data_IF_294792930779
#
_entry.id   IF_294792930779
#
_cell.length_a   1.000
_cell.length_b   1.000
_cell.length_c   1.000
_cell.angle_alpha   90.00
_cell.angle_beta   90.00
_cell.angle_gamma   90.00
#
_symmetry.space_group_name_H-M   'P 1'
#
loop_
_entity.id
_entity.type
_entity.pdbx_description
1 polymer ?
#
# COMPACT_ATOMS: atom_id res chain seq x y z
N UNK A 1 5.74 13.92 9.92
CA UNK A 1 5.02 12.85 9.89
C UNK A 1 5.17 11.39 9.64
N UNK A 2 4.54 10.72 10.87
CA UNK A 2 4.75 9.49 11.35
C UNK A 2 4.08 8.38 9.78
N UNK A 3 5.03 7.18 9.50
CA UNK A 3 4.47 6.80 8.26
C UNK A 3 4.22 5.49 8.76
N UNK A 4 3.51 4.27 8.48
CA UNK A 4 3.57 3.09 8.57
C UNK A 4 3.20 2.44 7.44
N UNK A 5 3.71 1.46 7.07
CA UNK A 5 3.35 0.36 5.42
C UNK A 5 2.60 -0.88 6.26
N UNK A 6 2.06 -1.39 5.32
CA UNK A 6 1.32 -2.20 5.79
C UNK A 6 1.28 -3.61 4.23
N UNK A 7 1.72 -4.79 4.56
CA UNK A 7 1.52 -5.93 3.52
C UNK A 7 1.10 -7.64 3.92
N UNK A 8 1.60 -8.23 2.62
CA UNK A 8 1.43 -9.24 3.31
C UNK A 8 2.83 -9.88 3.77
N UNK A 9 3.78 -9.47 3.33
CA UNK A 9 5.07 -9.55 3.83
C UNK A 9 4.87 -10.01 5.45
N UNK A 10 5.88 -10.86 6.37
CA UNK A 10 6.04 -11.36 7.60
C UNK A 10 7.09 -10.35 8.57
N UNK A 11 7.74 -9.28 7.84
CA UNK A 11 8.20 -8.59 8.98
C UNK A 11 7.83 -7.13 9.33
N UNK A 12 7.80 -7.24 10.43
CA UNK A 12 7.27 -6.33 11.83
C UNK A 12 8.65 -5.82 12.45
N UNK A 13 8.22 -4.26 11.93
CA UNK A 13 9.23 -3.09 12.60
C UNK A 13 10.48 -2.77 11.46
N UNK A 14 10.97 -2.37 11.51
CA UNK A 14 12.06 -1.68 10.55
C UNK A 14 12.28 -2.36 9.33
N UNK A 15 12.71 -2.31 7.85
CA UNK A 15 13.15 -3.21 7.44
C UNK A 15 14.75 -3.26 7.11
N UNK A 16 15.10 -4.40 7.64
CA UNK A 16 16.32 -4.17 7.32
C UNK A 16 17.24 -3.35 5.71
N UNK A 17 18.33 -2.45 6.00
CA UNK A 17 18.74 -2.47 4.20
C UNK A 17 19.51 -3.41 3.76
N UNK A 18 20.08 -4.78 4.26
CA UNK A 18 20.23 -5.74 3.43
C UNK A 18 19.37 -6.88 3.06
N UNK A 19 17.87 -6.44 3.28
CA UNK A 19 16.76 -7.10 3.24
C UNK A 19 16.43 -8.00 2.00
N UNK A 20 16.81 -9.27 1.69
CA UNK A 20 17.06 -10.00 0.14
C UNK A 20 15.63 -9.34 -0.92
N UNK A 21 15.08 -9.25 -0.27
CA UNK A 21 13.82 -9.27 -1.22
C UNK A 21 13.50 -7.53 -1.14
N UNK A 22 14.45 -7.00 -1.75
CA UNK A 22 14.24 -5.41 -1.53
C UNK A 22 13.18 -5.00 -3.10
N UNK A 23 12.53 -5.18 -2.73
CA UNK A 23 11.15 -4.69 -3.48
C UNK A 23 10.65 -3.11 -3.51
N UNK A 24 10.23 -2.50 -4.35
CA UNK A 24 10.16 -0.66 -4.59
C UNK A 24 9.27 -0.48 -3.36
N UNK A 25 8.78 -0.96 -2.73
CA UNK A 25 7.68 -0.60 -1.48
C UNK A 25 8.88 -0.45 -0.34
N UNK A 26 9.71 -1.20 0.16
CA UNK A 26 11.43 -1.64 0.90
C UNK A 26 12.05 -0.70 0.94
N UNK A 27 11.96 0.40 -0.47
CA UNK A 27 12.52 1.39 -0.71
C UNK A 27 12.82 2.77 -0.38
N UNK A 28 10.87 2.67 -0.74
CA UNK A 28 10.53 3.86 0.17
C UNK A 28 10.11 3.54 1.43
N UNK A 29 9.95 2.60 1.99
CA UNK A 29 9.56 2.57 3.79
C UNK A 29 11.03 2.73 4.60
N UNK A 30 12.55 2.46 3.57
CA UNK A 30 13.65 3.37 4.31
C UNK A 30 13.92 4.19 3.97
N UNK A 31 13.67 4.49 2.71
CA UNK A 31 13.49 6.31 2.57
C UNK A 31 12.95 7.01 3.97
N UNK A 32 11.70 6.56 4.00
CA UNK A 32 10.78 7.16 4.62
C UNK A 32 11.02 6.85 6.30
N UNK A 33 12.21 6.21 6.30
CA UNK A 33 12.53 5.91 7.88
C UNK A 33 11.01 4.72 8.85
N UNK A 34 10.04 4.28 7.75
CA UNK A 34 9.22 3.78 8.38
C UNK A 34 8.58 2.57 8.65
N UNK A 35 8.59 1.98 9.67
CA UNK A 35 8.50 0.72 10.05
C UNK A 35 6.82 -0.31 9.17
N UNK A 36 6.95 -0.97 9.07
CA UNK A 36 6.51 -2.02 8.48
C UNK A 36 5.85 -3.35 9.26
N UNK A 37 4.43 -3.09 9.20
CA UNK A 37 3.53 -4.75 10.09
C UNK A 37 2.67 -5.44 8.92
N UNK A 38 2.87 -6.58 9.12
CA UNK A 38 2.12 -7.51 8.60
C UNK A 38 0.34 -7.25 8.52
N UNK A 39 -0.18 -7.47 7.53
CA UNK A 39 -1.82 -7.17 7.60
C UNK A 39 -2.47 -7.57 8.66
N UNK A 40 -2.10 -8.70 9.32
CA UNK A 40 -2.50 -9.20 10.24
C UNK A 40 -2.19 -8.28 11.90
N UNK A 41 -1.39 -7.58 11.82
CA UNK A 41 -0.78 -7.30 12.76
C UNK A 41 -1.23 -5.60 13.06
N UNK A 42 -1.47 -5.22 13.91
CA UNK A 42 -2.04 -3.39 14.62
C UNK A 42 -0.86 -2.86 15.52
N UNK A 43 -0.30 -2.43 15.28
CA UNK A 43 0.63 -1.55 16.27
C UNK A 43 0.42 -1.03 17.06
N UNK A 44 0.43 -0.81 18.18
CA UNK A 44 0.06 0.13 19.47
C UNK A 44 0.74 1.50 19.02
N UNK A 45 1.35 1.75 18.60
CA UNK A 45 1.82 2.94 17.74
C UNK A 45 0.62 3.78 17.59
N UNK A 46 0.40 5.32 17.48
CA UNK A 46 0.00 6.07 16.61
C UNK A 46 0.72 6.61 15.19
N UNK A 47 0.00 6.73 14.39
CA UNK A 47 0.91 7.08 13.34
C UNK A 47 -0.44 8.30 12.22
N UNK A 48 0.38 8.92 11.74
CA UNK A 48 -0.25 9.80 11.17
C UNK A 48 -0.66 9.40 9.65
N UNK A 49 -0.11 8.61 8.94
CA UNK A 49 -0.07 7.61 7.45
C UNK A 49 -0.31 6.71 7.70
N UNK A 50 -1.24 5.65 7.45
CA UNK A 50 -0.93 4.15 6.96
C UNK A 50 -1.25 3.76 5.58
N UNK A 51 0.38 3.25 4.82
CA UNK A 51 0.11 2.93 3.65
C UNK A 51 -0.38 1.50 2.78
N UNK A 52 -1.16 1.33 2.78
CA UNK A 52 -1.66 -0.02 2.57
C UNK A 52 -1.19 -0.93 1.14
N UNK A 53 -0.49 -2.05 1.50
CA UNK A 53 -0.04 -2.29 -0.23
C UNK A 53 -1.21 -3.62 -0.31
N UNK A 54 -2.14 -3.93 -1.25
CA UNK A 54 -3.27 -4.68 -1.43
C UNK A 54 -2.86 -5.68 -2.03
N UNK A 55 -2.60 -6.93 -1.64
CA UNK A 55 -2.28 -8.41 -1.89
C UNK A 55 -2.99 -9.01 -3.05
N UNK A 56 -1.91 -9.31 -4.18
CA UNK A 56 -2.27 -9.29 -5.61
C UNK A 56 -3.67 -10.83 -5.59
N UNK A 57 -3.16 -11.35 -4.89
CA UNK A 57 -3.47 -12.73 -4.62
C UNK A 57 -5.07 -12.45 -3.68
N UNK A 58 -5.24 -11.76 -2.66
CA UNK A 58 -6.37 -11.31 -2.03
C UNK A 58 -6.30 -10.05 -1.51
N UNK A 59 -7.17 -9.44 -2.77
CA UNK A 59 -7.45 -7.79 -1.97
C UNK A 59 -8.40 -7.51 -1.64
N UNK A 60 -9.04 -8.53 -0.69
CA UNK A 60 -9.74 -8.15 0.40
C UNK A 60 -9.09 -7.34 1.22
N UNK A 61 -8.86 -6.06 2.05
CA UNK A 61 -8.26 -5.47 2.69
C UNK A 61 -10.03 -4.44 3.58
N UNK A 62 -9.78 -4.67 4.92
CA UNK A 62 -10.58 -4.01 5.92
C UNK A 62 -10.03 -2.62 6.58
N UNK A 63 -10.05 -1.78 5.65
CA UNK A 63 -9.23 -0.31 6.16
C UNK A 63 -9.45 0.44 7.80
N UNK A 64 -10.72 -0.02 7.98
CA UNK A 64 -10.90 0.37 9.40
C UNK A 64 -10.10 0.17 10.27
N UNK A 65 -9.90 -0.58 10.33
CA UNK A 65 -8.46 -1.43 11.36
C UNK A 65 -7.69 -0.80 11.35
N UNK A 66 -7.19 -0.22 10.18
CA UNK A 66 -5.76 0.56 10.06
C UNK A 66 -6.01 1.88 10.68
N UNK A 67 -7.51 2.64 11.05
CA UNK A 67 -7.64 3.65 10.98
C UNK A 67 -8.05 3.65 12.70
N UNK A 68 -8.30 2.59 13.72
CA UNK A 68 -7.52 3.01 15.11
C UNK A 68 -6.26 3.63 15.25
N UNK A 69 -5.12 3.13 14.34
CA UNK A 69 -4.08 3.14 14.96
C UNK A 69 -3.33 4.70 13.62
N UNK A 70 -4.38 4.81 12.65
CA UNK A 70 -3.59 5.93 11.59
C UNK A 70 -4.69 6.90 11.44
N UNK A 71 -4.57 8.26 11.24
CA UNK A 71 -5.52 9.54 11.19
C UNK A 71 -5.36 9.05 9.29
N UNK A 72 -4.79 8.99 8.74
CA UNK A 72 -5.40 8.92 6.89
C UNK A 72 -4.97 7.27 6.67
N UNK A 73 -5.54 6.83 6.19
CA UNK A 73 -5.10 5.04 5.75
C UNK A 73 -5.06 5.50 3.98
N UNK A 74 -3.85 5.30 3.31
CA UNK A 74 -4.28 5.36 2.02
C UNK A 74 -3.63 3.77 1.10
N UNK A 75 -4.04 3.29 -0.10
CA UNK A 75 -3.84 2.23 -0.63
C UNK A 75 -2.73 2.17 -2.03
N UNK A 76 -2.19 1.05 -2.11
CA UNK A 76 -1.50 0.72 -3.46
C UNK A 76 -1.66 -0.54 -3.46
N UNK A 77 -1.96 -1.29 -5.15
CA UNK A 77 -1.78 -2.41 -5.46
C UNK A 77 -0.34 -3.01 -5.69
N UNK A 78 -0.35 -4.25 -4.91
CA UNK A 78 0.91 -5.02 -5.37
C UNK A 78 0.75 -4.90 -6.90
N UNK A 79 1.97 -4.92 -7.38
CA UNK A 79 2.38 -4.95 -8.83
C UNK A 79 1.37 -3.64 -10.01
N UNK A 80 1.07 -4.11 -11.08
CA UNK A 80 0.70 -3.70 -12.53
C UNK A 80 -0.81 -3.55 -11.82
N UNK A 81 -1.43 -2.22 -12.48
CA UNK A 81 -3.13 -2.21 -12.00
C UNK A 81 -3.81 -3.30 -13.12
N UNK A 82 -3.25 -3.65 -14.05
CA UNK A 82 -4.11 -4.96 -15.26
C UNK A 82 -3.96 -6.16 -14.19
N UNK A 83 -3.62 -6.49 -13.36
CA UNK A 83 -3.73 -7.89 -12.43
C UNK A 83 -5.26 -7.67 -11.98
N UNK A 84 -6.35 -6.73 -11.96
CA UNK A 84 -7.53 -6.85 -11.87
C UNK A 84 -8.20 -7.05 -12.95
N UNK A 85 -8.01 -7.57 -13.77
CA UNK A 85 -8.56 -8.45 -14.98
C UNK A 85 -8.86 -9.10 -14.44
N UNK A 86 -7.98 -10.24 -13.98
CA UNK A 86 -7.82 -12.01 -14.00
C UNK A 86 -8.19 -12.06 -12.23
N UNK A 87 -9.00 -11.08 -12.12
CA UNK A 87 -9.63 -11.57 -10.44
C UNK A 87 -11.22 -12.06 -10.92
N UNK A 88 -11.98 -13.08 -9.95
CA UNK A 88 -13.32 -13.04 -9.98
C UNK A 88 -13.71 -12.03 -9.82
N UNK A 89 -15.48 -12.07 -9.83
CA UNK A 89 -16.56 -11.15 -9.93
C UNK A 89 -16.07 -10.32 -8.38
N UNK A 90 -16.17 -11.71 -7.17
CA UNK A 90 -16.01 -11.03 -5.91
C UNK A 90 -14.67 -10.43 -5.80
N UNK A 91 -13.69 -10.89 -5.98
CA UNK A 91 -12.88 -10.34 -5.65
C UNK A 91 -12.31 -8.71 -6.42
N UNK A 92 -12.86 -8.53 -7.11
CA UNK A 92 -13.26 -7.42 -8.35
C UNK A 92 -13.91 -6.10 -7.39
N UNK A 93 -14.71 -6.67 -7.19
CA UNK A 93 -15.32 -6.20 -5.96
C UNK A 93 -14.49 -5.55 -4.58
N UNK A 94 -13.80 -6.84 -3.98
CA UNK A 94 -13.28 -6.27 -2.77
C UNK A 94 -11.98 -5.38 -3.10
N UNK A 95 -11.28 -5.38 -4.46
CA UNK A 95 -10.30 -4.61 -4.97
C UNK A 95 -10.97 -3.05 -5.15
N UNK A 96 -12.03 -3.21 -5.23
CA UNK A 96 -12.49 -2.10 -5.80
C UNK A 96 -13.16 -0.96 -4.41
N UNK A 97 -13.93 -1.81 -3.34
CA UNK A 97 -14.08 -1.39 -2.41
C UNK A 97 -12.77 -0.39 -1.47
N UNK A 98 -11.93 -1.73 -1.45
CA UNK A 98 -10.39 -0.88 -1.03
C UNK A 98 -10.03 0.47 -1.69
N UNK A 99 -10.02 0.13 -2.96
CA UNK A 99 -9.65 1.73 -3.30
C UNK A 99 -10.42 2.69 -3.36
N UNK A 100 -11.96 2.72 -3.09
CA UNK A 100 -12.46 4.09 -2.86
C UNK A 100 -12.63 4.17 -1.59
N UNK A 101 -12.61 3.38 -0.63
CA UNK A 101 -12.89 3.30 0.94
C UNK A 101 -11.41 4.41 1.64
N UNK A 102 -10.22 4.43 0.81
CA UNK A 102 -9.07 4.80 0.86
C UNK A 102 -9.15 6.40 1.03
N UNK A 103 -8.17 7.25 1.51
CA UNK A 103 -8.11 8.79 2.08
C UNK A 103 -7.86 8.71 0.28
N UNK A 104 -7.02 8.26 0.36
CA UNK A 104 -6.59 8.27 -1.56
C UNK A 104 -5.26 7.16 -1.70
N UNK A 105 -5.31 7.41 -3.02
CA UNK A 105 -4.81 5.68 -3.42
C UNK A 105 -3.13 6.58 -4.17
N UNK A 106 -2.04 5.23 -3.68
CA UNK A 106 -1.05 5.04 -4.71
C UNK A 106 -0.85 4.72 -6.18
N UNK A 107 -0.12 4.97 -6.71
CA UNK A 107 0.16 4.38 -7.86
C UNK A 107 1.46 4.67 -8.56
N UNK A 108 2.23 4.01 -9.32
CA UNK A 108 3.65 4.45 -9.29
C UNK A 108 4.27 4.59 -10.39
N UNK A 109 2.98 5.71 -11.43
CA UNK A 109 3.50 6.60 -12.75
C UNK A 109 1.96 6.95 -13.05
N UNK A 110 2.81 8.17 -13.56
CA UNK A 110 1.33 9.37 -14.08
C UNK A 110 0.76 8.70 -14.74
N UNK A 111 1.03 7.77 -15.83
CA UNK A 111 0.30 7.11 -16.77
C UNK A 111 -0.86 5.93 -16.16
N UNK A 112 -1.14 6.07 -14.55
CA UNK A 112 -1.95 5.00 -13.89
C UNK A 112 -2.83 5.78 -13.53
N UNK A 113 -2.56 6.91 -13.42
CA UNK A 113 -3.47 8.57 -12.96
C UNK A 113 -5.40 7.95 -13.01
N UNK A 114 -5.17 7.94 -14.35
CA UNK A 114 -6.52 8.21 -14.92
C UNK A 114 -6.81 7.09 -14.91
N UNK A 115 -6.45 5.72 -15.28
CA UNK A 115 -7.13 4.49 -15.15
C UNK A 115 -8.03 4.60 -13.51
N UNK A 116 -7.05 4.74 -12.04
CA UNK A 116 -7.84 5.12 -10.86
C UNK A 116 -8.74 6.37 -10.81
N UNK A 117 -8.07 7.32 -11.58
CA UNK A 117 -9.76 8.55 -11.78
C UNK A 117 -11.26 8.19 -12.28
N UNK A 118 -10.89 6.99 -13.37
CA UNK A 118 -11.83 6.17 -13.82
C UNK A 118 -12.56 5.39 -13.01
N UNK A 119 -11.85 4.71 -12.34
CA UNK A 119 -12.76 3.53 -11.20
C UNK A 119 -13.42 4.46 -10.59
N UNK A 120 -13.69 5.63 -10.16
CA UNK A 120 -14.16 6.49 -9.45
C UNK A 120 -13.39 7.25 -8.37
N UNK A 121 -11.94 6.60 -8.33
CA UNK A 121 -11.05 7.46 -7.01
C UNK A 121 -10.94 8.48 -6.90
N UNK A 122 -11.30 9.79 -6.26
CA UNK A 122 -11.27 11.02 -5.92
C UNK A 122 -9.87 11.65 -6.11
N UNK A 123 -8.84 11.23 -5.01
CA UNK A 123 -7.73 11.48 -4.53
C UNK A 123 -6.60 10.40 -5.46
N UNK A 124 -5.83 10.84 -6.05
CA UNK A 124 -4.83 9.38 -6.43
C UNK A 124 -3.34 10.48 -6.92
N UNK A 125 -2.47 9.48 -6.21
CA UNK A 125 -1.13 10.55 -5.63
C UNK A 125 0.09 8.96 -6.74
N UNK A 126 0.87 10.05 -7.04
CA UNK A 126 2.21 8.98 -7.57
C UNK A 126 2.96 8.51 -6.78
N UNK A 127 3.18 7.23 -6.43
CA UNK A 127 4.35 7.28 -5.74
C UNK A 127 5.37 6.50 -6.73
N UNK A 128 6.52 7.24 -7.35
CA UNK A 128 7.44 6.29 -8.63
C UNK A 128 8.42 5.41 -7.40
N UNK A 129 9.30 4.39 -8.28
CA UNK A 129 9.36 3.59 -8.12
C UNK A 129 11.22 4.28 -7.77
N UNK A 130 11.95 3.49 -6.55
CA UNK A 130 12.66 3.84 -5.80
C UNK A 130 13.78 2.51 -5.94
N UNK A 131 15.17 2.68 -5.84
CA UNK A 131 15.57 1.67 -6.08
C UNK A 131 16.75 1.68 -4.55
N UNK A 132 16.60 0.63 -4.09
CA UNK A 132 17.95 0.61 -3.68
C UNK A 132 19.56 0.90 -3.71
N UNK A 133 19.90 1.69 -3.27
CA UNK A 133 21.41 1.27 -3.90
C UNK A 133 22.42 1.40 -2.59
N UNK A 134 23.77 1.04 -2.74
CA UNK A 134 25.07 0.74 -2.00
C UNK A 134 25.80 1.92 -1.67
N UNK A 135 25.55 2.87 -1.61
CA UNK A 135 26.77 4.01 -2.01
C UNK A 135 25.99 5.57 -1.22
#
# INVERSE_FOLDING_TARGET
MKVVFFSESQVNGHIPRNFENARTEYAWMMALKAPHYNLNVIPQEKFDLGIIIIPKNNPQVDLDKYRSVCNNVSVMQEGPHWYFQDYTIDKQFQYYNALIDADWVYCHNESDVNYYLGLGCKDVRVMRSLMITDG
#
